data_IF_173453547918
#
_entry.id   IF_173453547918
#
_cell.length_a   1.000
_cell.length_b   1.000
_cell.length_c   1.000
_cell.angle_alpha   90.00
_cell.angle_beta   90.00
_cell.angle_gamma   90.00
#
_symmetry.space_group_name_H-M   'P 1'
#
loop_
_entity.id
_entity.type
_entity.pdbx_description
1 polymer ?
#
# COMPACT_ATOMS: atom_id res chain seq x y z
N UNK A 1 -18.29 -10.85 -2.38
CA UNK A 1 -19.01 -9.70 -2.83
C UNK A 1 -18.44 -9.28 -4.26
N UNK A 2 -19.09 -8.30 -5.11
CA UNK A 2 -18.03 -7.72 -6.18
C UNK A 2 -17.27 -6.88 -5.82
N UNK A 3 -16.62 -6.44 -7.06
CA UNK A 3 -15.61 -5.53 -6.61
C UNK A 3 -15.99 -4.04 -6.67
N UNK A 4 -17.38 -3.72 -7.08
CA UNK A 4 -18.27 -2.60 -6.69
C UNK A 4 -18.37 -2.06 -5.40
N UNK A 5 -18.91 -3.27 -5.22
CA UNK A 5 -19.50 -3.03 -3.60
C UNK A 5 -18.15 -3.12 -2.67
N UNK A 6 -17.58 -3.82 -2.97
CA UNK A 6 -16.02 -3.88 -1.87
C UNK A 6 -15.84 -2.36 -2.07
N UNK A 7 -15.40 -1.83 -3.25
CA UNK A 7 -14.91 -0.36 -3.40
C UNK A 7 -16.10 0.41 -3.06
N UNK A 8 -17.04 0.11 -3.21
CA UNK A 8 -18.62 1.67 -2.25
C UNK A 8 -18.31 1.25 -0.83
N UNK A 9 -17.99 0.17 -0.30
CA UNK A 9 -17.91 0.02 1.08
C UNK A 9 -17.20 1.28 1.56
N UNK A 10 -15.31 0.26 1.17
CA UNK A 10 -14.41 1.00 1.31
C UNK A 10 -14.44 2.95 0.98
N UNK A 11 -14.86 3.50 0.50
CA UNK A 11 -14.79 4.85 0.04
C UNK A 11 -15.69 5.34 1.18
N UNK A 12 -16.67 4.97 1.91
CA UNK A 12 -17.84 5.26 2.87
C UNK A 12 -17.16 4.69 4.31
N UNK A 13 -16.25 3.96 4.44
CA UNK A 13 -15.94 3.45 5.65
C UNK A 13 -14.94 4.87 6.65
N UNK A 14 -14.03 5.37 5.82
CA UNK A 14 -13.49 6.55 6.69
C UNK A 14 -14.84 7.71 7.19
N UNK A 15 -15.53 7.42 6.49
CA UNK A 15 -16.70 8.77 6.92
C UNK A 15 -17.63 8.12 7.88
N UNK A 16 -17.39 7.04 8.30
CA UNK A 16 -17.80 6.62 9.54
C UNK A 16 -17.30 7.64 11.00
N UNK A 17 -15.84 7.70 11.07
CA UNK A 17 -15.31 8.38 12.22
C UNK A 17 -14.61 8.93 11.80
N UNK A 18 -14.86 10.96 11.42
CA UNK A 18 -13.93 11.98 11.27
C UNK A 18 -12.89 12.14 12.24
N UNK A 19 -13.13 11.85 13.40
CA UNK A 19 -12.32 12.32 14.50
C UNK A 19 -11.03 11.29 14.18
N UNK A 20 -11.09 10.00 14.05
CA UNK A 20 -9.92 8.66 14.23
C UNK A 20 -9.26 9.14 12.63
N UNK A 21 -10.30 9.70 11.44
CA UNK A 21 -9.51 10.37 10.69
C UNK A 21 -8.31 11.29 10.49
N UNK A 22 -8.97 12.41 11.10
CA UNK A 22 -8.27 13.57 11.89
C UNK A 22 -6.92 13.04 12.61
N UNK A 23 -7.55 12.06 13.89
CA UNK A 23 -6.36 11.91 14.68
C UNK A 23 -5.12 10.63 13.59
N UNK A 24 -5.29 9.87 12.74
CA UNK A 24 -4.54 9.38 11.90
C UNK A 24 -3.63 10.51 11.35
N UNK A 25 -4.66 11.94 10.34
CA UNK A 25 -4.06 13.27 10.16
C UNK A 25 -2.82 13.52 10.76
N UNK A 26 -3.55 13.95 12.48
CA UNK A 26 -2.03 14.26 13.15
C UNK A 26 -0.81 13.40 13.51
N UNK A 27 -1.01 12.01 12.74
CA UNK A 27 0.23 11.00 13.06
C UNK A 27 0.86 11.15 11.49
N UNK A 28 0.18 11.68 10.55
CA UNK A 28 0.27 11.76 9.25
C UNK A 28 1.59 12.87 9.14
N UNK A 29 0.79 14.14 10.08
CA UNK A 29 1.67 15.35 10.47
C UNK A 29 3.00 15.29 11.26
N UNK A 30 2.43 14.51 11.76
CA UNK A 30 4.33 14.38 13.08
C UNK A 30 5.21 13.29 12.38
N UNK A 31 4.83 12.94 11.28
CA UNK A 31 5.54 11.90 10.05
C UNK A 31 6.68 12.54 9.80
N UNK A 32 6.64 13.77 9.39
CA UNK A 32 7.20 14.86 8.73
C UNK A 32 8.72 15.14 9.63
N UNK A 33 8.46 14.95 11.20
CA UNK A 33 9.50 14.83 12.22
C UNK A 33 9.89 13.47 12.34
N UNK A 34 10.17 12.53 11.48
CA UNK A 34 10.41 11.17 11.37
C UNK A 34 9.60 10.28 12.43
N UNK A 35 8.88 10.81 13.24
CA UNK A 35 8.33 9.52 14.49
C UNK A 35 6.61 9.84 13.86
N UNK A 36 6.64 9.89 13.17
CA UNK A 36 5.05 9.55 12.87
C UNK A 36 4.95 8.82 11.81
N UNK A 37 5.87 8.29 11.15
CA UNK A 37 6.30 7.50 10.28
C UNK A 37 5.94 5.89 11.02
N UNK A 38 6.29 6.04 12.14
CA UNK A 38 5.99 4.74 12.75
C UNK A 38 4.80 4.49 13.79
N UNK A 39 3.28 5.63 13.14
CA UNK A 39 2.35 5.55 13.49
C UNK A 39 1.42 4.91 12.17
N UNK A 40 1.60 5.59 11.15
CA UNK A 40 0.39 5.23 9.85
C UNK A 40 0.48 4.17 9.59
N UNK A 41 1.37 3.05 9.17
CA UNK A 41 1.38 2.03 8.68
C UNK A 41 0.61 1.08 9.30
N UNK A 42 0.92 1.12 10.87
CA UNK A 42 0.12 0.29 11.55
C UNK A 42 -1.21 0.35 11.97
N UNK A 43 -1.58 1.98 12.17
CA UNK A 43 -2.57 1.57 12.32
C UNK A 43 -3.53 1.36 10.98
N UNK A 44 -2.84 1.22 10.12
CA UNK A 44 -3.27 0.70 8.72
C UNK A 44 -3.67 -1.07 8.61
N UNK A 45 -2.34 -1.00 9.27
CA UNK A 45 -2.31 -2.73 9.56
C UNK A 45 -3.40 -3.08 10.18
N UNK A 46 -3.57 -2.38 11.62
CA UNK A 46 -4.54 -2.89 12.47
C UNK A 46 -6.11 -2.60 11.64
N UNK A 47 -6.57 -1.42 10.97
CA UNK A 47 -7.41 -1.54 10.54
C UNK A 47 -8.27 -2.01 9.25
N UNK A 48 -7.10 -3.17 8.71
CA UNK A 48 -6.93 -4.18 7.81
C UNK A 48 -7.29 -5.98 8.46
N UNK A 49 -6.56 -5.75 10.13
CA UNK A 49 -6.85 -6.75 10.91
C UNK A 49 -8.45 -6.76 11.11
N UNK A 50 -9.16 -5.52 12.18
CA UNK A 50 -10.28 -5.43 11.98
C UNK A 50 -11.47 -5.83 10.85
N UNK A 51 -11.20 -5.57 10.12
CA UNK A 51 -11.70 -5.89 8.34
C UNK A 51 -11.70 -6.97 8.75
N UNK A 52 -10.59 -7.71 8.82
CA UNK A 52 -10.40 -9.34 8.59
C UNK A 52 -11.15 -10.01 9.30
N UNK A 53 -11.27 -9.25 10.66
CA UNK A 53 -11.83 -9.83 12.08
C UNK A 53 -13.62 -9.74 11.87
N UNK A 54 -13.99 -9.16 10.43
CA UNK A 54 -15.56 -8.76 10.55
C UNK A 54 -15.88 -7.61 10.92
N UNK A 55 -15.25 -6.27 11.52
CA UNK A 55 -15.86 -5.08 12.29
C UNK A 55 -16.16 -4.31 11.47
N UNK A 56 -17.14 -3.70 11.10
CA UNK A 56 -17.81 -2.06 10.61
C UNK A 56 -16.86 -1.05 10.93
N UNK A 57 -16.20 -1.04 12.30
CA UNK A 57 -16.37 0.37 12.62
C UNK A 57 -14.29 0.35 12.75
N UNK A 58 -13.97 1.49 12.47
CA UNK A 58 -12.66 2.05 12.63
C UNK A 58 -12.03 1.63 13.85
N UNK A 59 -10.85 1.15 14.09
CA UNK A 59 -10.36 0.56 15.38
C UNK A 59 -10.03 2.02 15.88
N UNK A 60 -9.71 1.70 17.31
CA UNK A 60 -9.23 2.28 18.43
C UNK A 60 -8.20 3.00 18.09
N UNK A 61 -7.92 4.24 18.69
CA UNK A 61 -6.21 4.45 18.97
C UNK A 61 -5.82 4.40 20.38
N UNK A 62 -5.34 3.13 20.84
CA UNK A 62 -5.27 2.74 21.44
C UNK A 62 -3.43 1.81 21.88
N UNK A 63 -3.25 1.02 22.37
CA UNK A 63 -1.98 0.56 22.26
C UNK A 63 -0.75 0.65 21.68
N UNK A 64 -0.26 2.09 21.81
CA UNK A 64 0.93 2.86 20.67
C UNK A 64 2.27 2.13 20.57
N UNK A 65 2.44 1.31 21.46
CA UNK A 65 3.88 0.28 21.16
C UNK A 65 3.82 -0.39 20.24
N UNK A 66 2.73 -1.22 20.29
CA UNK A 66 2.32 -2.32 19.29
C UNK A 66 2.13 -1.57 18.02
N UNK A 67 1.61 -0.71 17.62
CA UNK A 67 0.94 -0.09 16.88
C UNK A 67 2.30 0.44 16.02
N UNK A 68 3.93 1.04 17.01
CA UNK A 68 4.58 1.13 16.67
C UNK A 68 5.96 -0.08 15.63
N UNK A 69 5.40 -1.05 16.40
CA UNK A 69 6.62 -2.46 16.49
C UNK A 69 5.06 -2.88 14.82
N UNK A 70 4.58 -3.01 14.80
CA UNK A 70 3.66 -3.28 13.58
C UNK A 70 3.51 -2.47 12.43
N UNK A 71 4.14 -0.87 12.41
CA UNK A 71 4.31 -0.33 11.70
C UNK A 71 5.89 -0.58 11.25
N UNK A 72 6.87 -0.72 12.18
CA UNK A 72 8.04 -1.24 11.70
C UNK A 72 8.23 -2.64 11.32
N UNK A 73 7.40 -3.35 11.50
CA UNK A 73 7.41 -4.91 10.36
C UNK A 73 6.59 -4.54 8.82
N UNK A 74 5.88 -3.66 8.79
CA UNK A 74 5.18 -3.41 7.35
C UNK A 74 6.04 -2.69 6.71
N UNK A 75 7.02 -1.80 7.27
CA UNK A 75 8.07 -1.31 6.71
C UNK A 75 9.28 -1.82 6.48
N UNK A 76 9.26 -2.99 7.22
CA UNK A 76 10.42 -3.52 6.94
C UNK A 76 10.14 -4.40 5.80
N UNK A 77 8.71 -4.82 5.43
CA UNK A 77 8.41 -5.71 4.73
C UNK A 77 8.30 -5.01 3.22
N UNK A 78 7.42 -3.81 3.45
CA UNK A 78 7.86 -2.65 2.06
C UNK A 78 9.24 -2.34 1.61
N UNK A 79 10.33 -2.64 2.42
CA UNK A 79 11.49 -2.25 2.12
C UNK A 79 12.28 -3.77 1.22
N UNK A 80 11.82 -4.85 2.00
CA UNK A 80 12.39 -6.43 1.45
C UNK A 80 12.02 -6.59 -0.14
N UNK A 81 10.43 -5.84 -0.15
CA UNK A 81 10.02 -6.39 -1.56
C UNK A 81 10.16 -5.00 -2.23
N UNK A 82 10.46 -3.79 -1.72
CA UNK A 82 11.15 -2.80 -2.82
C UNK A 82 12.36 -3.14 -3.40
N UNK A 83 13.31 -3.95 -2.90
CA UNK A 83 14.75 -4.01 -2.79
C UNK A 83 15.54 -4.24 -4.40
N UNK A 84 14.40 -5.43 -4.78
CA UNK A 84 14.71 -5.87 -6.57
C UNK A 84 14.40 -4.90 -7.59
N UNK A 85 13.23 -4.31 -7.35
CA UNK A 85 12.81 -3.13 -8.34
C UNK A 85 13.66 -2.07 -8.11
N UNK A 86 14.56 -1.64 -6.52
CA UNK A 86 15.04 -0.90 -6.49
C UNK A 86 16.54 -0.68 -7.32
N UNK A 87 16.70 -2.32 -6.63
CA UNK A 87 18.60 -2.78 -7.49
C UNK A 87 18.22 -2.67 -9.10
N UNK A 88 17.14 -2.95 -9.51
CA UNK A 88 17.27 -3.39 -11.35
C UNK A 88 17.14 -1.83 -11.81
N UNK A 89 16.71 -1.12 -11.35
CA UNK A 89 16.61 0.56 -11.90
C UNK A 89 17.46 1.39 -11.20
N UNK A 90 18.42 0.72 -10.64
CA UNK A 90 19.42 1.69 -9.93
C UNK A 90 20.57 0.99 -11.17
N UNK A 91 20.55 0.01 -11.40
CA UNK A 91 21.70 -0.93 -12.21
C UNK A 91 21.43 -0.32 -13.60
N UNK A 92 19.74 0.11 -13.91
CA UNK A 92 19.28 0.16 -15.42
C UNK A 92 20.17 2.02 -15.64
N UNK A 93 19.68 2.52 -14.36
CA UNK A 93 19.73 4.16 -14.54
C UNK A 93 21.85 4.31 -14.77
N UNK A 94 22.14 3.52 -13.97
CA UNK A 94 23.86 3.62 -14.08
C UNK A 94 24.18 3.13 -15.04
N UNK A 95 23.83 2.11 -15.11
CA UNK A 95 24.58 1.70 -16.80
C UNK A 95 24.17 2.37 -17.88
N UNK A 96 22.92 2.99 -18.00
CA UNK A 96 22.99 3.99 -18.85
C UNK A 96 23.76 5.42 -18.88
N UNK A 97 24.15 6.20 -17.60
CA UNK A 97 25.00 6.76 -17.96
C UNK A 97 26.18 6.60 -17.98
N UNK A 98 26.80 5.41 -17.66
CA UNK A 98 27.98 4.99 -17.92
C UNK A 98 28.11 4.36 -19.29
N UNK A 99 27.10 4.41 -19.91
CA UNK A 99 27.19 4.43 -21.56
C UNK A 99 27.22 5.68 -22.44
N UNK A 100 26.38 7.09 -21.73
CA UNK A 100 26.59 7.53 -22.89
C UNK A 100 28.21 8.30 -22.11
N UNK A 101 28.48 7.93 -20.94
CA UNK A 101 29.77 8.67 -20.83
C UNK A 101 31.46 8.12 -21.81
N UNK A 102 30.77 6.77 -21.89
CA UNK A 102 31.68 6.13 -22.74
C UNK A 102 31.58 6.26 -24.31
N UNK A 103 30.25 7.13 -24.70
CA UNK A 103 30.79 6.76 -26.25
C UNK A 103 30.55 8.77 -26.47
N UNK A 104 30.99 9.22 -25.54
CA UNK A 104 30.51 10.94 -25.68
C UNK A 104 29.95 11.35 -26.61
N UNK A 105 29.82 12.61 -27.35
CA UNK A 105 29.21 13.42 -27.80
C UNK A 105 28.41 12.57 -29.18
N UNK A 106 28.58 11.35 -29.29
CA UNK A 106 28.36 10.68 -30.41
C UNK A 106 26.68 9.73 -29.79
N UNK A 107 26.73 10.02 -29.26
CA UNK A 107 25.32 9.84 -28.40
C UNK A 107 24.02 10.82 -28.95
N UNK A 108 23.10 10.99 -29.59
CA UNK A 108 22.18 11.76 -29.78
C UNK A 108 21.78 11.88 -28.76
N UNK A 109 20.77 13.49 -28.56
CA UNK A 109 19.99 13.60 -26.82
C UNK A 109 19.31 12.72 -27.14
N UNK A 110 18.63 12.26 -28.53
CA UNK A 110 16.93 11.30 -28.26
C UNK A 110 17.64 9.44 -27.58
N UNK A 111 19.21 9.44 -28.47
CA UNK A 111 19.14 8.00 -27.95
C UNK A 111 19.60 7.78 -26.44
N UNK A 112 19.75 8.97 -26.14
CA UNK A 112 20.18 8.97 -24.67
C UNK A 112 18.68 8.89 -23.68
N UNK A 113 17.56 9.80 -24.05
CA UNK A 113 16.19 9.95 -23.59
C UNK A 113 15.18 8.31 -24.26
N UNK A 114 15.80 7.48 -25.22
CA UNK A 114 15.20 6.62 -25.15
C UNK A 114 16.04 5.52 -24.70
N UNK A 115 16.83 5.46 -24.18
CA UNK A 115 18.03 4.45 -23.26
C UNK A 115 17.63 4.76 -21.99
N UNK A 116 17.28 5.75 -21.12
CA UNK A 116 16.59 6.24 -19.90
C UNK A 116 15.13 5.79 -19.71
N UNK A 117 14.72 5.77 -21.00
CA UNK A 117 13.07 5.65 -20.74
C UNK A 117 12.98 4.14 -20.99
N UNK A 118 13.45 3.30 -21.48
CA UNK A 118 13.61 1.54 -21.75
C UNK A 118 13.47 1.61 -20.26
N UNK A 119 14.55 1.93 -19.61
CA UNK A 119 14.95 1.45 -18.29
C UNK A 119 13.72 2.04 -17.00
N UNK A 120 13.15 3.22 -17.40
CA UNK A 120 12.79 3.89 -16.46
C UNK A 120 10.67 2.61 -16.38
N UNK A 121 10.44 1.82 -17.96
CA UNK A 121 9.68 1.22 -18.20
C UNK A 121 9.85 -0.10 -17.45
N UNK A 122 10.85 -0.77 -17.86
CA UNK A 122 11.42 -1.97 -16.99
C UNK A 122 11.39 -1.48 -15.59
N UNK A 123 11.66 -1.14 -15.24
CA UNK A 123 11.46 -0.54 -13.73
C UNK A 123 10.23 -0.51 -12.93
N UNK A 124 9.36 0.25 -13.66
CA UNK A 124 7.84 0.33 -13.63
C UNK A 124 7.84 -0.85 -13.70
N UNK A 125 7.37 -1.94 -14.41
CA UNK A 125 6.84 -2.98 -14.46
C UNK A 125 7.00 -3.95 -13.40
N UNK A 126 8.47 -4.14 -12.96
CA UNK A 126 9.23 -4.63 -11.72
C UNK A 126 8.60 -4.17 -10.51
N UNK A 127 8.62 -2.52 -10.19
CA UNK A 127 7.71 -1.97 -8.71
C UNK A 127 6.15 -2.26 -9.20
N UNK A 128 5.61 -2.53 -10.48
CA UNK A 128 4.25 -3.12 -9.82
C UNK A 128 3.88 -4.19 -9.49
N UNK A 129 4.74 -5.08 -9.94
CA UNK A 129 4.91 -6.43 -10.22
C UNK A 129 5.05 -7.20 -8.53
N UNK A 130 6.01 -6.19 -8.04
CA UNK A 130 6.10 -6.19 -6.78
C UNK A 130 5.50 -5.65 -5.75
N UNK A 131 4.95 -4.76 -5.74
CA UNK A 131 3.89 -4.16 -5.40
C UNK A 131 2.25 -5.35 -5.04
N UNK A 132 2.07 -5.84 -6.28
CA UNK A 132 1.54 -6.75 -5.99
C UNK A 132 1.79 -7.79 -5.33
N UNK A 133 2.35 -7.94 -5.26
CA UNK A 133 2.98 -9.29 -4.00
C UNK A 133 2.93 -8.39 -2.69
N UNK A 134 3.62 -7.55 -2.53
CA UNK A 134 3.78 -6.58 -1.22
C UNK A 134 2.38 -6.79 -0.87
N UNK A 135 1.51 -6.34 -1.48
CA UNK A 135 -0.08 -6.02 -0.79
C UNK A 135 -0.79 -7.27 -0.18
N UNK A 136 -0.23 -8.62 -0.91
CA UNK A 136 -0.62 -9.42 -0.68
C UNK A 136 -0.16 -10.05 1.05
N UNK A 137 1.16 -10.34 0.80
CA UNK A 137 2.55 -10.46 1.57
C UNK A 137 1.59 -9.52 3.24
N UNK A 138 1.01 -8.18 2.95
CA UNK A 138 0.57 -7.48 4.06
C UNK A 138 -0.74 -8.10 4.60
N UNK A 139 -1.72 -8.56 3.82
CA UNK A 139 -2.64 -8.91 4.12
C UNK A 139 -2.24 -10.38 4.67
N UNK A 140 -1.40 -11.39 4.59
CA UNK A 140 -1.65 -12.55 5.08
C UNK A 140 -0.66 -11.98 6.01
N UNK A 141 0.45 -11.40 6.45
CA UNK A 141 0.60 -10.85 7.91
C UNK A 141 -0.24 -10.75 8.39
N UNK A 142 -1.41 -9.70 8.41
CA UNK A 142 -2.52 -9.25 8.91
C UNK A 142 -3.26 -10.93 9.47
N UNK A 143 -3.55 -11.86 8.83
CA UNK A 143 -4.30 -12.63 9.35
C UNK A 143 -3.28 -13.27 10.20
N UNK A 144 -1.92 -13.62 10.16
CA UNK A 144 -1.48 -14.20 10.87
C UNK A 144 -0.64 -13.25 12.38
N UNK A 145 -1.86 -12.33 12.75
CA UNK A 145 -1.77 -11.11 14.02
C UNK A 145 -0.48 -10.50 13.87
N UNK A 146 0.13 -10.08 13.01
CA UNK A 146 1.20 -8.80 12.28
C UNK A 146 3.10 -10.38 12.69
N UNK A 147 2.58 -11.15 12.81
CA UNK A 147 3.61 -12.27 12.21
C UNK A 147 4.40 -11.48 11.11
N UNK A 148 5.67 -10.74 11.64
CA UNK A 148 6.58 -11.00 10.22
C UNK A 148 7.05 -11.55 9.49
N UNK A 149 7.23 -13.25 9.73
CA UNK A 149 7.83 -14.24 9.10
C UNK A 149 6.39 -13.87 8.24
N UNK A 150 5.03 -14.01 8.74
CA UNK A 150 3.99 -14.75 7.34
C UNK A 150 3.82 -13.83 5.79
N UNK A 151 4.80 -12.29 5.72
CA UNK A 151 4.57 -11.85 5.33
C UNK A 151 5.79 -12.27 3.95
N UNK A 152 6.37 -13.44 4.06
CA UNK A 152 6.98 -14.06 3.35
C UNK A 152 6.85 -15.53 3.08
N UNK A 153 6.02 -16.18 3.56
CA UNK A 153 5.26 -17.45 3.35
C UNK A 153 4.66 -17.55 1.90
N UNK A 154 5.60 -17.24 1.12
CA UNK A 154 4.86 -16.91 -0.59
C UNK A 154 3.92 -18.15 -1.47
N UNK A 155 4.01 -19.36 -0.51
CA UNK A 155 3.19 -20.54 -0.88
C UNK A 155 1.66 -20.10 -0.78
N UNK A 156 1.70 -19.65 0.89
CA UNK A 156 0.29 -18.79 1.42
C UNK A 156 -0.05 -17.70 0.58
N UNK A 157 0.94 -16.57 0.35
CA UNK A 157 0.45 -15.75 -0.09
C UNK A 157 0.13 -15.96 -1.87
N UNK A 158 0.30 -17.07 -2.37
CA UNK A 158 -0.29 -17.89 -3.46
C UNK A 158 -1.51 -18.23 -3.96
N UNK A 159 -1.39 -18.86 -2.55
CA UNK A 159 -3.34 -19.52 -2.03
C UNK A 159 -4.02 -18.64 -2.09
N UNK A 160 -3.72 -17.27 -1.32
CA UNK A 160 -4.65 -16.15 -0.61
C UNK A 160 -5.12 -15.83 -2.38
N UNK A 161 -4.18 -15.41 -3.28
CA UNK A 161 -4.12 -14.74 -4.43
C UNK A 161 -5.23 -15.55 -5.35
N UNK A 162 -4.79 -17.13 -5.17
CA UNK A 162 -5.68 -18.00 -6.05
C UNK A 162 -7.06 -18.09 -5.53
N UNK A 163 -7.50 -18.10 -4.32
CA UNK A 163 -8.70 -18.16 -3.92
C UNK A 163 -9.53 -17.00 -3.68
N UNK A 164 -8.72 -15.61 -3.68
CA UNK A 164 -9.52 -14.49 -4.64
C UNK A 164 -10.10 -14.97 -5.95
N UNK A 165 -9.20 -15.07 -6.80
CA UNK A 165 -9.13 -15.54 -7.93
C UNK A 165 -8.15 -14.49 -8.74
N UNK A 166 -7.55 -14.57 -10.06
CA UNK A 166 -6.09 -13.54 -10.61
C UNK A 166 -6.92 -12.70 -10.85
N UNK A 167 -8.13 -12.88 -11.99
CA UNK A 167 -8.48 -11.93 -12.53
C UNK A 167 -9.37 -10.61 -12.06
N UNK A 168 -9.64 -11.25 -10.18
CA UNK A 168 -10.63 -10.72 -9.75
C UNK A 168 -9.78 -9.54 -8.64
N UNK A 169 -8.52 -10.33 -8.78
CA UNK A 169 -7.13 -9.59 -7.89
C UNK A 169 -6.79 -8.63 -8.40
N UNK A 170 -6.57 -8.64 -9.83
CA UNK A 170 -6.16 -8.13 -10.72
C UNK A 170 -6.94 -7.02 -11.04
N UNK A 171 -8.41 -7.13 -11.32
CA UNK A 171 -9.25 -5.93 -11.42
C UNK A 171 -9.41 -4.93 -10.37
N UNK A 172 -9.71 -5.48 -9.53
CA UNK A 172 -9.36 -4.76 -7.68
C UNK A 172 -7.89 -3.72 -7.61
N UNK A 173 -6.88 -4.33 -8.26
CA UNK A 173 -6.01 -3.73 -8.05
C UNK A 173 -5.40 -2.65 -8.97
N UNK A 174 -6.35 -2.77 -10.43
CA UNK A 174 -6.09 -1.56 -11.68
C UNK A 174 -7.32 -0.84 -11.09
N UNK A 175 -8.58 -0.92 -10.03
CA UNK A 175 -9.36 0.20 -9.73
C UNK A 175 -8.54 0.83 -8.22
N UNK A 176 -7.82 0.48 -7.74
CA UNK A 176 -7.10 0.99 -6.52
C UNK A 176 -5.96 1.89 -7.02
N UNK A 177 -5.45 1.73 -8.55
CA UNK A 177 -4.74 2.45 -8.85
C UNK A 177 -5.37 3.55 -9.56
N UNK A 178 -6.70 3.47 -10.24
CA UNK A 178 -7.52 4.57 -10.07
C UNK A 178 -7.45 4.95 -9.11
N UNK A 179 -8.21 5.22 -8.53
CA UNK A 179 -8.33 5.66 -6.83
C UNK A 179 -7.17 6.55 -6.63
N UNK A 180 -5.90 5.72 -6.99
CA UNK A 180 -4.51 6.71 -6.36
C UNK A 180 -4.30 7.67 -6.91
N UNK A 181 -4.63 7.35 -8.46
CA UNK A 181 -4.44 8.27 -9.65
C UNK A 181 -5.58 9.73 -9.34
N UNK A 182 -6.65 8.99 -8.76
CA UNK A 182 -7.36 10.69 -8.85
C UNK A 182 -7.40 11.40 -7.13
N UNK A 183 -6.84 10.64 -6.51
CA UNK A 183 -6.37 10.69 -5.21
C UNK A 183 -4.98 12.21 -5.13
N UNK A 184 -4.11 11.29 -6.32
CA UNK A 184 -3.11 12.12 -6.47
C UNK A 184 -3.12 13.57 -7.38
N UNK A 185 -4.27 13.61 -8.36
CA UNK A 185 -5.18 14.34 -9.28
C UNK A 185 -5.23 15.52 -8.01
N UNK A 186 -6.26 15.23 -7.19
CA UNK A 186 -6.53 16.35 -5.97
C UNK A 186 -5.58 16.55 -5.66
N UNK A 187 -4.67 15.57 -4.85
CA UNK A 187 -3.57 16.29 -3.82
C UNK A 187 -2.89 17.47 -4.86
N UNK A 188 -2.39 17.43 -5.94
CA UNK A 188 -1.74 18.03 -6.91
C UNK A 188 -2.23 19.45 -6.98
N UNK A 189 -4.38 19.62 -6.94
CA UNK A 189 -4.46 20.98 -7.05
C UNK A 189 -4.79 21.87 -5.60
N UNK A 190 -4.78 20.53 -4.29
CA UNK A 190 -4.29 21.35 -3.31
C UNK A 190 -3.59 21.55 -3.30
N UNK A 191 -1.77 21.22 -3.40
CA UNK A 191 -0.47 21.63 -3.53
C UNK A 191 -0.21 22.89 -4.14
N UNK A 192 -1.47 23.44 -5.09
CA UNK A 192 -0.97 24.93 -5.33
C UNK A 192 -1.69 26.05 -4.54
N UNK A 193 -2.25 25.58 -3.54
CA UNK A 193 -2.71 26.17 -2.39
C UNK A 193 -1.64 26.04 -0.90
N UNK A 194 -1.04 26.75 -0.84
CA UNK A 194 0.14 26.99 -0.19
C UNK A 194 0.25 26.51 1.80
N UNK A 195 0.86 26.18 2.18
CA UNK A 195 0.03 25.74 4.19
C UNK A 195 -1.58 25.06 3.76
N UNK A 196 -2.37 25.78 3.68
CA UNK A 196 -3.77 25.16 3.58
C UNK A 196 -4.34 23.86 3.16
N UNK A 197 -3.97 23.97 1.43
CA UNK A 197 -4.22 22.94 0.51
C UNK A 197 -2.58 21.80 1.64
N UNK A 198 -1.48 21.82 2.00
CA UNK A 198 -0.84 21.05 2.48
C UNK A 198 -1.64 19.78 3.98
N UNK A 199 -1.98 21.10 4.64
CA UNK A 199 -2.99 20.74 5.25
C UNK A 199 -3.91 19.78 5.61
N UNK A 200 -5.09 19.85 4.72
CA UNK A 200 -5.83 19.25 4.25
C UNK A 200 -5.41 17.93 3.62
N UNK A 201 -4.34 17.91 3.07
CA UNK A 201 -4.26 16.75 2.14
C UNK A 201 -3.18 15.64 3.24
N UNK A 202 -2.51 16.29 4.55
CA UNK A 202 -1.65 15.23 5.26
C UNK A 202 -3.05 15.29 6.74
N UNK A 203 -4.44 16.19 6.76
CA UNK A 203 -4.81 15.65 7.73
C UNK A 203 -6.08 14.93 7.04
N UNK A 204 -6.30 15.03 6.07
CA UNK A 204 -7.58 14.39 5.56
C UNK A 204 -7.45 13.68 4.71
N UNK A 205 -6.72 14.08 3.00
CA UNK A 205 -6.72 13.13 2.06
C UNK A 205 -5.79 11.95 1.94
N UNK A 206 -4.85 12.19 2.85
CA UNK A 206 -4.34 10.90 2.44
C UNK A 206 -4.50 9.72 3.91
N UNK A 207 -4.92 10.38 5.22
CA UNK A 207 -5.22 8.98 5.75
C UNK A 207 -6.45 8.97 5.44
N UNK A 208 -7.66 9.04 4.92
CA UNK A 208 -9.22 8.43 3.86
C UNK A 208 -8.38 7.62 3.05
N UNK A 209 -7.55 8.15 2.19
CA UNK A 209 -7.24 6.82 1.27
C UNK A 209 -6.44 6.00 1.28
N UNK A 210 -6.04 6.20 2.89
CA UNK A 210 -5.12 5.24 3.74
C UNK A 210 -5.95 4.00 4.34
N UNK A 211 -7.21 4.83 5.08
CA UNK A 211 -8.03 3.39 5.34
C UNK A 211 -8.92 2.96 4.76
N UNK A 212 -9.52 4.01 3.72
CA UNK A 212 -9.86 3.68 1.85
C UNK A 212 -9.24 2.23 1.55
N UNK A 213 -7.94 2.06 1.48
CA UNK A 213 -7.34 1.07 0.60
C UNK A 213 -7.35 -0.33 1.89
N UNK A 214 -7.39 -0.15 2.73
CA UNK A 214 -6.99 -1.11 4.19
C UNK A 214 -8.67 -2.21 4.62
N UNK A 215 -9.54 -1.27 4.04
CA UNK A 215 -10.87 -1.35 3.88
C UNK A 215 -10.79 -2.79 2.89
N UNK A 216 -11.22 -1.63 1.92
CA UNK A 216 -10.71 -2.52 0.39
C UNK A 216 -10.60 -3.87 0.31
N UNK A 217 -8.78 -3.33 0.71
CA UNK A 217 -8.05 -5.13 1.17
C UNK A 217 -8.55 -6.24 1.98
N UNK A 218 -9.14 -5.98 3.13
CA UNK A 218 -9.74 -6.91 3.85
C UNK A 218 -11.03 -7.11 3.49
N UNK A 219 -11.61 -6.64 3.11
CA UNK A 219 -12.90 -6.89 2.07
C UNK A 219 -12.67 -7.66 0.67
N UNK A 220 -11.67 -7.58 0.26
CA UNK A 220 -11.25 -8.36 -0.97
C UNK A 220 -10.81 -10.17 -0.52
N UNK A 221 -10.45 -9.99 0.26
CA UNK A 221 -9.55 -11.12 1.52
C UNK A 221 -10.90 -11.58 1.77
N UNK A 222 -12.31 -11.06 2.52
CA UNK A 222 -13.27 -11.71 2.85
C UNK A 222 -14.52 -12.30 2.47
N UNK A 223 -14.10 -11.40 1.07
CA UNK A 223 -15.07 -11.60 -0.08
C UNK A 223 -15.89 -13.28 -0.40
N UNK A 224 -14.56 -13.66 -0.23
CA UNK A 224 -14.95 -15.04 -0.95
C UNK A 224 -13.99 -16.37 0.26
N UNK A 225 -14.37 -17.89 -0.14
CA UNK A 225 -14.70 -18.39 1.13
C UNK A 225 -13.09 -19.24 1.69
N UNK A 226 -12.18 -17.91 2.02
CA UNK A 226 -10.98 -18.55 2.54
C UNK A 226 -11.65 -18.47 4.28
N UNK A 227 -12.59 -17.78 4.63
CA UNK A 227 -13.31 -18.09 5.91
C UNK A 227 -14.54 -18.68 6.27
N UNK A 228 -14.19 -20.08 5.02
CA UNK A 228 -15.18 -21.42 5.47
C UNK A 228 -13.82 -22.71 5.92
N UNK A 229 -12.77 -22.41 5.94
CA UNK A 229 -11.70 -23.09 6.62
C UNK A 229 -11.49 -22.65 7.98
N UNK A 230 -12.01 -23.01 9.34
CA UNK A 230 -11.71 -22.45 10.96
C UNK A 230 -10.09 -22.75 11.08
N UNK A 231 -9.25 -22.72 10.48
CA UNK A 231 -7.56 -23.17 11.00
C UNK A 231 -7.24 -21.25 10.87
N UNK A 232 -7.74 -20.51 10.18
CA UNK A 232 -6.93 -19.25 9.67
C UNK A 232 -7.41 -18.17 10.39
N UNK A 233 -9.06 -18.31 10.84
CA UNK A 233 -9.43 -17.21 11.43
C UNK A 233 -8.97 -17.18 12.89
N UNK A 234 -8.38 -18.33 13.52
CA UNK A 234 -8.45 -18.10 15.41
C UNK A 234 -7.23 -17.26 15.84
N UNK A 235 -6.32 -16.97 14.68
CA UNK A 235 -5.29 -15.65 15.30
C UNK A 235 -6.01 -13.91 15.03
N UNK A 236 -6.74 -13.98 13.92
CA UNK A 236 -7.36 -12.76 13.86
C UNK A 236 -9.01 -12.50 14.36
N UNK A 237 -8.97 -13.45 15.52
CA UNK A 237 -10.51 -13.26 16.14
C UNK A 237 -9.95 -13.45 17.61
N UNK A 238 -8.72 -13.58 18.33
CA UNK A 238 -7.94 -13.07 19.32
C UNK A 238 -7.30 -11.50 19.32
#
# INVERSE_FOLDING_TARGET
MDIGDIVGDAVRYPSQDWKKVLELGVFALLSMVIIGILFVPGYVLRTLKATLAGSDELPEFGDWGEMIIDSLKVIVVSIVYSIIPAIVILIGIFGSIASMQNIGNLVSPVAAIGLLSGVAIIGVILWILFALFQTMAIANMALYDSDLGAAFRFSEILDLIKSIGWVDYIIWFVVMIIIGIVVGVIASILGIIPIIGWLIMILILYPYAYLLYARSLGLLVTSEDLFATEEKTTYARE
#
